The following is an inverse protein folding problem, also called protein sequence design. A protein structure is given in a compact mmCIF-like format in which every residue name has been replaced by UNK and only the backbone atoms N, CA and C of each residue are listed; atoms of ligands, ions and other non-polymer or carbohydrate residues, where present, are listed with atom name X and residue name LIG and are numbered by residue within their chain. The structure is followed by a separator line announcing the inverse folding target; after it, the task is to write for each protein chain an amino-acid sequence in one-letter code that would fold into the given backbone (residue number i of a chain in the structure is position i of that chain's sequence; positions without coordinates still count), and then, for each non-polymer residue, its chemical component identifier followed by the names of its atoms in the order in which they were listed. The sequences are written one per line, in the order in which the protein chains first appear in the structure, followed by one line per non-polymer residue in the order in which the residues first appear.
data_IF_685296480559
#
_entry.id   IF_685296480559
#
_cell.length_a   1.000
_cell.length_b   1.000
_cell.length_c   1.000
_cell.angle_alpha   90.00
_cell.angle_beta   90.00
_cell.angle_gamma   90.00
#
_symmetry.space_group_name_H-M   'P 1'
#
loop_
_entity.id
_entity.type
_entity.pdbx_description
1 polymer ?
#
# COMPACT_ATOMS: atom_id res chain seq x y z
N UNK A 1 15.29 26.64 3.53
CA UNK A 1 14.03 25.90 3.99
C UNK A 1 12.72 26.65 4.56
N UNK A 2 13.02 27.24 5.29
CA UNK A 2 12.21 28.12 6.25
C UNK A 2 11.22 29.42 5.62
N UNK A 3 11.61 29.78 4.31
CA UNK A 3 11.08 31.14 3.81
C UNK A 3 10.24 30.81 2.03
N UNK A 4 10.39 29.26 2.17
CA UNK A 4 9.82 28.34 0.82
C UNK A 4 9.34 27.60 1.58
N UNK A 5 8.19 26.89 2.52
CA UNK A 5 7.73 25.17 2.76
C UNK A 5 6.95 24.51 1.38
N UNK A 6 6.70 25.98 0.44
CA UNK A 6 6.01 25.49 -0.23
C UNK A 6 6.57 24.78 -2.20
N UNK A 7 7.38 25.45 -2.20
CA UNK A 7 8.98 24.79 -2.82
C UNK A 7 9.70 24.17 -2.21
N UNK A 8 9.90 23.15 -1.41
CA UNK A 8 10.98 22.32 -1.04
C UNK A 8 11.75 21.77 -2.17
N UNK A 9 11.26 21.46 -3.11
CA UNK A 9 11.81 21.15 -4.75
C UNK A 9 12.92 21.83 -5.01
N UNK A 10 12.90 23.29 -4.87
CA UNK A 10 13.80 23.65 -5.59
C UNK A 10 15.26 24.23 -4.63
N UNK A 11 15.57 23.25 -3.50
CA UNK A 11 16.50 23.19 -2.81
C UNK A 11 17.27 21.86 -3.21
N UNK A 12 18.66 22.61 -3.73
CA UNK A 12 19.32 21.82 -4.04
C UNK A 12 20.05 20.75 -2.74
N UNK A 13 19.69 19.39 -2.68
CA UNK A 13 20.92 18.78 -1.36
C UNK A 13 21.68 17.75 -2.69
N UNK A 14 22.64 17.49 -1.72
CA UNK A 14 23.73 16.49 -2.58
C UNK A 14 23.18 15.28 -1.52
N UNK A 15 22.71 14.43 -3.06
CA UNK A 15 21.96 13.24 -2.40
C UNK A 15 23.19 12.25 -2.91
N UNK A 16 24.15 11.98 -3.27
CA UNK A 16 25.13 11.29 -3.74
C UNK A 16 25.55 9.93 -3.47
N UNK A 17 25.74 10.36 -1.82
CA UNK A 17 26.49 9.57 -0.44
C UNK A 17 25.66 8.39 -0.32
N UNK A 18 23.89 8.80 -0.36
CA UNK A 18 23.00 8.20 0.53
C UNK A 18 22.38 7.23 -0.94
N UNK A 19 21.71 6.12 -0.02
CA UNK A 19 20.92 4.84 -0.95
C UNK A 19 19.84 4.50 -0.07
N UNK A 20 18.44 4.10 -0.68
CA UNK A 20 17.88 3.92 0.04
C UNK A 20 18.43 2.29 1.11
N UNK A 21 17.96 2.31 2.35
CA UNK A 21 18.03 1.60 2.94
C UNK A 21 18.35 0.00 2.94
N UNK A 22 16.89 -0.44 2.50
CA UNK A 22 16.53 -1.58 1.68
C UNK A 22 15.03 -1.26 0.56
N UNK A 23 15.53 -2.33 -0.10
CA UNK A 23 14.32 -2.10 -1.41
C UNK A 23 13.48 -3.45 -1.32
N UNK A 24 12.05 -3.58 -1.96
CA UNK A 24 11.62 -4.42 -1.76
C UNK A 24 12.10 -5.93 -2.24
N UNK A 25 13.09 -6.01 -3.08
CA UNK A 25 13.85 -7.45 -3.53
C UNK A 25 14.41 -7.60 -1.87
N UNK A 26 15.25 -6.84 -0.98
CA UNK A 26 16.21 -7.33 -0.12
C UNK A 26 14.90 -7.75 0.81
N UNK A 27 13.74 -7.41 1.23
CA UNK A 27 13.02 -7.64 2.08
C UNK A 27 12.08 -8.82 2.43
N UNK A 28 11.95 -9.14 0.63
CA UNK A 28 11.48 -10.52 0.16
C UNK A 28 12.95 -11.97 0.70
N UNK A 29 13.63 -11.43 0.05
CA UNK A 29 14.96 -12.19 0.83
C UNK A 29 14.98 -12.58 2.20
N UNK A 30 14.76 -11.72 3.03
CA UNK A 30 14.49 -12.17 3.88
C UNK A 30 13.30 -13.14 4.88
N UNK A 31 12.40 -12.50 3.76
CA UNK A 31 10.46 -13.53 3.85
C UNK A 31 11.18 -14.73 3.67
N UNK A 32 11.34 -14.79 2.40
CA UNK A 32 12.26 -16.39 1.94
C UNK A 32 13.11 -17.21 2.89
N UNK A 33 13.77 -16.50 3.39
CA UNK A 33 15.28 -17.21 4.08
C UNK A 33 14.21 -17.57 6.02
N UNK A 34 12.52 -17.09 5.63
CA UNK A 34 12.26 -17.69 7.63
C UNK A 34 11.95 -18.74 7.23
N UNK A 35 12.41 -19.84 8.57
CA UNK A 35 12.44 -21.07 8.53
C UNK A 35 11.44 -21.01 10.35
N UNK A 36 10.15 -22.21 9.32
CA UNK A 36 9.48 -22.50 11.21
C UNK A 36 11.09 -23.11 11.93
N UNK A 37 11.14 -23.41 13.37
CA UNK A 37 12.06 -23.85 14.25
C UNK A 37 10.74 -25.51 14.30
N UNK A 38 9.72 -25.50 13.93
CA UNK A 38 8.88 -26.78 14.26
C UNK A 38 8.72 -27.35 12.39
N UNK A 39 9.38 -26.71 11.24
CA UNK A 39 9.45 -27.64 10.16
C UNK A 39 11.15 -28.58 9.75
N UNK A 40 10.68 -29.44 9.93
CA UNK A 40 12.40 -30.28 9.02
C UNK A 40 11.37 -30.27 7.52
N UNK A 41 12.69 -29.31 7.01
CA UNK A 41 12.75 -29.14 6.01
C UNK A 41 13.22 -30.87 5.31
N UNK A 42 12.46 -31.52 4.05
CA UNK A 42 12.83 -32.63 3.25
C UNK A 42 14.28 -31.80 2.26
N UNK A 43 15.22 -32.60 2.16
CA UNK A 43 16.25 -32.11 1.84
C UNK A 43 16.56 -32.18 0.37
N UNK A 44 15.42 -32.35 -0.53
CA UNK A 44 15.68 -32.44 -2.01
C UNK A 44 14.38 -31.45 -2.85
N UNK A 45 13.80 -30.40 -2.13
CA UNK A 45 12.95 -29.23 -2.54
C UNK A 45 13.31 -28.14 -2.17
N UNK A 46 14.33 -27.44 -2.76
CA UNK A 46 14.63 -26.11 -2.12
C UNK A 46 13.42 -25.30 -1.95
N UNK A 47 13.96 -24.19 -1.36
CA UNK A 47 12.97 -23.22 -0.79
C UNK A 47 12.16 -22.54 -1.78
N UNK A 48 10.99 -22.96 -2.33
CA UNK A 48 10.47 -22.55 -3.24
C UNK A 48 8.75 -21.64 -3.34
N UNK A 49 9.04 -21.66 -1.44
CA UNK A 49 7.44 -21.41 -1.09
C UNK A 49 7.68 -20.78 0.44
N UNK A 50 6.41 -20.42 1.03
CA UNK A 50 6.46 -19.90 1.98
C UNK A 50 5.66 -21.05 2.96
N UNK A 51 5.12 -22.53 2.38
CA UNK A 51 4.56 -23.68 3.10
C UNK A 51 5.37 -24.00 4.28
N UNK A 52 6.88 -23.59 4.63
CA UNK A 52 7.35 -24.03 5.68
C UNK A 52 6.66 -23.02 6.90
N UNK A 53 5.75 -21.98 6.66
CA UNK A 53 5.49 -21.31 7.75
C UNK A 53 3.93 -21.36 7.89
N UNK A 54 3.39 -22.24 9.00
CA UNK A 54 1.84 -22.71 9.13
C UNK A 54 1.43 -21.41 9.49
N UNK A 55 0.92 -20.36 8.94
CA UNK A 55 0.57 -19.15 9.10
C UNK A 55 -1.13 -19.44 7.93
N UNK A 56 -2.42 -19.49 8.89
CA UNK A 56 -3.58 -19.60 8.39
C UNK A 56 -3.90 -18.46 7.47
N UNK A 57 -4.50 -18.49 6.57
CA UNK A 57 -4.40 -17.60 5.49
C UNK A 57 -5.98 -17.75 4.78
N UNK A 58 -7.36 -16.78 4.47
CA UNK A 58 -8.54 -17.29 4.03
C UNK A 58 -8.28 -18.24 2.83
N UNK A 59 -9.10 -18.95 2.68
CA UNK A 59 -9.80 -19.75 1.53
C UNK A 59 -10.06 -18.83 0.35
N UNK A 60 -10.48 -19.50 -1.05
CA UNK A 60 -11.39 -18.10 -1.66
C UNK A 60 -12.65 -18.42 -1.43
N UNK A 61 -13.34 -19.31 -1.08
CA UNK A 61 -14.57 -19.30 -0.31
C UNK A 61 -15.00 -18.46 1.06
N UNK A 62 -13.98 -18.75 1.81
CA UNK A 62 -14.27 -17.30 3.10
C UNK A 62 -13.51 -15.93 2.04
N UNK A 63 -12.66 -15.45 1.21
CA UNK A 63 -12.59 -14.57 0.63
C UNK A 63 -14.16 -14.17 0.10
N UNK A 64 -14.64 -15.02 -0.60
CA UNK A 64 -15.97 -14.90 -1.57
C UNK A 64 -16.91 -14.12 -0.32
N UNK A 65 -17.32 -14.76 0.90
CA UNK A 65 -18.08 -14.47 2.01
C UNK A 65 -17.45 -13.15 2.81
N UNK A 66 -16.23 -12.83 2.71
CA UNK A 66 -15.61 -11.19 2.94
C UNK A 66 -16.47 -10.55 1.87
N UNK A 67 -15.90 -10.51 0.35
CA UNK A 67 -16.27 -9.52 -0.61
C UNK A 67 -17.36 -10.39 -1.36
N UNK A 68 -18.82 -9.80 -0.20
CA UNK A 68 -19.87 -10.41 -1.03
C UNK A 68 -20.23 -10.10 -2.24
N UNK A 69 -20.25 -8.35 -2.16
CA UNK A 69 -20.76 -7.55 -3.13
C UNK A 69 -20.21 -7.70 -4.49
N UNK A 70 -18.61 -7.66 -4.16
CA UNK A 70 -18.09 -8.23 -5.46
C UNK A 70 -17.89 -9.52 -5.90
N UNK A 71 -18.06 -10.96 -5.08
CA UNK A 71 -18.81 -11.86 -5.22
C UNK A 71 -19.87 -12.75 -6.19
N UNK A 72 -20.88 -11.90 -6.00
CA UNK A 72 -21.77 -11.74 -6.86
C UNK A 72 -22.26 -10.56 -8.09
N UNK A 73 -21.31 -10.04 -8.41
CA UNK A 73 -21.47 -9.35 -9.43
C UNK A 73 -22.13 -8.60 -9.07
N UNK A 74 -22.15 -7.32 -7.85
CA UNK A 74 -22.82 -6.21 -7.91
C UNK A 74 -22.63 -5.19 -8.95
N UNK A 75 -23.47 -4.11 -9.25
CA UNK A 75 -22.82 -2.78 -9.69
C UNK A 75 -22.14 -1.84 -9.14
N UNK A 76 -20.93 -1.56 -9.11
CA UNK A 76 -19.90 -0.93 -7.77
C UNK A 76 -19.01 0.36 -8.99
N UNK A 77 -19.02 1.22 -8.75
CA UNK A 77 -18.07 2.59 -9.13
C UNK A 77 -16.78 1.58 -9.90
N UNK A 78 -16.37 1.54 -11.19
CA UNK A 78 -15.09 1.33 -11.41
C UNK A 78 -15.23 0.22 -12.55
N UNK A 79 -16.13 -0.23 -12.46
CA UNK A 79 -16.67 -1.70 -13.31
C UNK A 79 -16.32 -1.45 -14.41
N UNK A 80 -16.78 0.34 -15.24
CA UNK A 80 -17.38 0.63 -16.73
C UNK A 80 -15.95 0.10 -18.01
N UNK A 81 -17.03 -0.91 -18.43
CA UNK A 81 -16.34 -1.16 -19.92
C UNK A 81 -16.01 0.14 -21.05
N UNK A 82 -14.75 0.78 -20.58
CA UNK A 82 -14.36 1.69 -21.92
C UNK A 82 -15.09 1.59 -23.12
N UNK A 83 -15.71 0.54 -23.68
CA UNK A 83 -16.44 0.09 -25.12
C UNK A 83 -17.89 0.63 -25.05
N UNK A 84 -18.89 0.77 -24.13
CA UNK A 84 -20.32 1.07 -24.05
C UNK A 84 -20.59 2.00 -22.98
N UNK A 85 -20.52 3.10 -23.35
CA UNK A 85 -21.00 3.85 -22.66
C UNK A 85 -22.91 4.08 -22.10
N UNK A 86 -23.06 3.25 -20.82
CA UNK A 86 -23.88 2.19 -20.25
C UNK A 86 -24.66 3.68 -19.83
N UNK A 87 -25.82 4.40 -20.43
CA UNK A 87 -26.81 5.60 -19.44
C UNK A 87 -26.86 5.47 -18.22
N UNK A 88 -27.20 3.91 -17.86
CA UNK A 88 -27.36 3.83 -16.24
C UNK A 88 -26.33 3.82 -15.57
N UNK A 89 -24.86 4.49 -15.94
CA UNK A 89 -24.07 4.51 -14.87
C UNK A 89 -23.53 5.98 -14.95
N UNK A 90 -24.25 7.15 -15.52
CA UNK A 90 -23.97 8.28 -14.71
C UNK A 90 -25.40 8.70 -13.96
N UNK A 91 -26.65 7.42 -14.03
CA UNK A 91 -27.74 7.86 -13.03
C UNK A 91 -27.10 6.99 -11.94
N UNK A 92 -26.16 5.78 -11.79
CA UNK A 92 -25.52 5.45 -10.54
C UNK A 92 -24.29 6.07 -9.91
N UNK A 93 -23.88 7.05 -10.71
CA UNK A 93 -23.14 8.07 -9.95
C UNK A 93 -23.69 9.25 -9.31
N UNK A 94 -24.71 9.55 -9.88
CA UNK A 94 -25.45 10.87 -9.01
C UNK A 94 -26.86 10.12 -8.04
N UNK A 95 -26.84 8.96 -7.73
CA UNK A 95 -27.46 8.19 -7.04
C UNK A 95 -26.49 7.92 -5.98
N UNK A 96 -25.12 7.78 -6.13
CA UNK A 96 -24.09 7.50 -5.25
C UNK A 96 -23.68 9.05 -4.64
N UNK A 97 -23.28 10.04 -5.29
CA UNK A 97 -23.23 11.48 -4.92
C UNK A 97 -24.83 11.81 -3.78
N UNK A 98 -25.68 10.91 -4.67
CA UNK A 98 -26.67 12.12 -2.98
C UNK A 98 -26.97 10.96 -1.89
N UNK A 99 -26.40 9.56 -2.06
CA UNK A 99 -26.41 8.77 -0.95
C UNK A 99 -25.15 9.32 -0.07
N UNK A 100 -24.21 9.68 -0.67
CA UNK A 100 -22.70 9.78 -0.02
C UNK A 100 -22.99 11.46 0.59
N UNK A 101 -23.57 11.89 0.47
CA UNK A 101 -24.06 13.39 0.95
C UNK A 101 -24.53 12.83 2.38
N UNK A 102 -25.71 11.92 2.52
CA UNK A 102 -26.12 11.60 3.70
C UNK A 102 -25.77 10.59 4.66
N UNK A 103 -24.55 9.91 4.02
CA UNK A 103 -23.64 9.23 4.68
C UNK A 103 -22.71 10.20 5.22
N UNK A 104 -22.14 11.22 4.42
CA UNK A 104 -21.26 12.20 5.38
C UNK A 104 -21.99 12.73 6.34
N UNK A 105 -23.63 13.39 6.54
CA UNK A 105 -24.50 13.77 7.31
C UNK A 105 -24.36 12.71 8.50
N UNK A 106 -24.00 11.63 8.54
CA UNK A 106 -24.27 10.70 9.48
C UNK A 106 -23.33 10.60 10.43
N UNK A 107 -21.80 11.50 10.34
CA UNK A 107 -20.67 10.87 10.68
C UNK A 107 -20.54 9.69 11.70
N UNK A 108 -20.63 8.69 10.57
CA UNK A 108 -20.60 7.35 11.84
C UNK A 108 -19.72 6.52 10.38
N UNK A 109 -18.83 6.39 10.67
CA UNK A 109 -17.88 5.57 10.30
C UNK A 109 -17.98 4.27 9.43
N UNK A 110 -18.95 3.26 10.51
CA UNK A 110 -19.49 2.04 10.04
C UNK A 110 -20.56 1.76 8.73
N UNK A 111 -21.01 3.06 8.96
CA UNK A 111 -22.25 4.00 7.58
C UNK A 111 -21.27 4.14 6.09
N UNK A 112 -20.10 4.82 6.64
CA UNK A 112 -19.31 5.00 5.15
C UNK A 112 -18.85 4.03 5.23
N UNK A 113 -18.17 2.91 5.79
CA UNK A 113 -17.28 2.01 5.68
C UNK A 113 -18.73 0.94 4.13
N UNK A 114 -19.96 0.46 4.64
CA UNK A 114 -20.80 0.00 4.22
C UNK A 114 -20.94 0.81 2.60
N UNK A 115 -21.00 2.09 2.53
CA UNK A 115 -21.11 2.82 1.59
C UNK A 115 -19.63 2.33 0.39
N UNK A 116 -18.86 2.59 0.77
CA UNK A 116 -17.65 2.76 0.17
C UNK A 116 -17.85 0.69 -0.58
N UNK A 117 -18.25 -0.49 0.08
CA UNK A 117 -18.45 -1.13 -0.73
C UNK A 117 -18.99 -1.37 -1.92
N UNK A 118 -20.10 -0.06 -2.39
CA UNK A 118 -20.34 0.10 -3.73
C UNK A 118 -19.21 0.80 -4.81
N UNK A 119 -17.65 1.82 -3.66
CA UNK A 119 -17.35 2.41 -4.75
C UNK A 119 -17.50 3.65 -4.37
N UNK A 120 -16.50 5.05 -4.15
CA UNK A 120 -17.18 6.17 -4.11
C UNK A 120 -17.24 7.23 -5.40
N UNK A 121 -18.19 8.15 -5.31
CA UNK A 121 -17.78 9.13 -6.16
C UNK A 121 -16.26 9.86 -6.08
N UNK A 122 -15.76 10.43 -7.09
CA UNK A 122 -14.50 11.49 -6.70
C UNK A 122 -14.82 12.70 -6.08
N UNK A 123 -15.93 13.42 -5.96
CA UNK A 123 -16.13 14.36 -4.92
C UNK A 123 -16.48 14.22 -3.90
N UNK A 124 -16.38 12.50 -3.39
CA UNK A 124 -16.60 12.31 -1.74
C UNK A 124 -16.01 11.87 -1.26
N UNK A 125 -15.04 10.99 -2.47
CA UNK A 125 -13.78 10.15 -1.54
C UNK A 125 -13.29 10.51 -0.48
N UNK A 126 -11.86 11.62 -0.81
CA UNK A 126 -11.64 12.35 0.50
C UNK A 126 -12.35 12.22 1.66
N UNK A 127 -13.61 12.65 1.57
CA UNK A 127 -14.25 13.19 2.87
C UNK A 127 -14.87 11.93 3.41
N UNK A 128 -15.65 10.82 2.41
CA UNK A 128 -15.76 9.46 3.32
C UNK A 128 -14.57 8.51 3.70
N UNK A 129 -13.33 8.77 3.08
CA UNK A 129 -11.74 8.00 3.60
C UNK A 129 -11.75 8.76 5.06
N UNK A 130 -12.05 10.01 4.88
CA UNK A 130 -11.71 10.68 6.62
C UNK A 130 -12.47 10.02 7.37
N UNK A 131 -14.05 9.92 7.32
CA UNK A 131 -15.36 9.46 7.83
C UNK A 131 -14.66 7.93 8.15
N UNK A 132 -14.38 7.30 7.42
CA UNK A 132 -14.25 5.96 7.63
C UNK A 132 -12.63 5.51 8.75
N UNK A 133 -11.97 6.88 8.46
CA UNK A 133 -10.30 6.86 9.46
C UNK A 133 -10.73 7.21 10.68
N UNK A 134 -11.84 8.39 10.86
CA UNK A 134 -11.85 9.17 11.90
C UNK A 134 -10.85 9.97 11.62
N UNK A 135 -10.25 10.87 11.06
CA UNK A 135 -8.92 11.42 10.54
C UNK A 135 -9.20 12.79 10.10
N UNK A 136 -10.97 13.56 10.45
CA UNK A 136 -10.88 14.86 9.93
C UNK A 136 -9.98 15.68 10.81
N UNK A 137 -9.74 16.74 10.41
CA UNK A 137 -8.74 17.88 10.88
C UNK A 137 -8.81 18.40 11.54
N UNK A 138 -8.98 18.53 13.06
CA UNK A 138 -9.32 19.88 14.12
C UNK A 138 -8.17 20.78 14.29
N UNK A 139 -8.81 21.65 14.63
CA UNK A 139 -7.36 22.82 15.05
C UNK A 139 -6.65 22.57 16.23
N UNK A 140 -6.56 21.57 16.64
CA UNK A 140 -5.27 20.54 17.50
C UNK A 140 -4.70 20.11 16.40
N UNK A 141 -4.90 19.48 15.33
CA UNK A 141 -4.36 19.03 14.13
C UNK A 141 -3.77 19.81 13.75
N UNK A 142 -3.91 21.05 13.53
CA UNK A 142 -3.45 22.39 12.62
C UNK A 142 -1.66 22.51 13.22
N UNK A 143 -2.21 22.70 14.75
CA UNK A 143 -0.95 23.57 15.45
C UNK A 143 -0.23 21.52 16.32
N UNK A 144 -0.49 20.42 16.00
CA UNK A 144 0.04 19.64 15.92
C UNK A 144 0.89 19.99 14.46
N UNK A 145 0.65 19.81 13.56
CA UNK A 145 1.31 19.54 12.12
C UNK A 145 2.09 21.01 12.16
N UNK A 146 1.98 22.35 12.56
CA UNK A 146 2.91 22.99 12.49
C UNK A 146 4.28 22.76 13.53
N UNK A 147 3.96 22.36 14.37
CA UNK A 147 4.79 21.81 15.77
C UNK A 147 6.37 20.56 14.93
N UNK A 148 5.49 19.98 13.61
CA UNK A 148 6.28 19.05 12.83
C UNK A 148 7.07 19.36 12.20
N UNK A 149 6.05 20.28 11.30
CA UNK A 149 6.96 21.28 10.05
C UNK A 149 8.08 22.17 10.97
N UNK A 150 7.69 22.86 11.87
CA UNK A 150 8.82 23.43 12.69
C UNK A 150 9.94 22.84 13.13
N UNK A 151 9.55 21.80 13.42
CA UNK A 151 10.96 20.36 13.83
C UNK A 151 11.50 20.34 12.85
N UNK A 152 11.08 20.20 11.65
CA UNK A 152 11.56 19.78 10.11
C UNK A 152 12.30 20.91 9.92
N UNK A 153 12.24 22.33 9.89
CA UNK A 153 12.56 23.35 9.29
C UNK A 153 13.91 23.72 10.72
N UNK A 154 14.15 23.03 11.72
CA UNK A 154 15.09 23.41 12.60
C UNK A 154 15.88 22.26 13.00
N UNK A 155 15.73 20.91 12.46
CA UNK A 155 16.38 19.78 12.38
C UNK A 155 16.56 19.08 11.57
N UNK A 156 17.60 19.38 10.60
CA UNK A 156 18.51 18.29 10.11
C UNK A 156 18.73 16.71 10.45
N UNK A 157 17.88 15.59 9.62
CA UNK A 157 18.12 14.53 10.11
C UNK A 157 18.48 13.83 8.86
N UNK A 158 19.21 12.83 9.12
CA UNK A 158 19.75 11.96 8.24
C UNK A 158 18.19 11.21 7.38
N UNK A 159 17.52 10.96 7.98
CA UNK A 159 15.68 10.51 7.82
C UNK A 159 15.55 11.51 6.68
N UNK A 160 15.83 13.06 6.14
CA UNK A 160 14.83 13.73 5.60
C UNK A 160 16.00 13.26 4.30
N UNK A 161 17.66 13.36 4.49
CA UNK A 161 18.14 12.93 2.86
C UNK A 161 17.30 11.35 2.53
N UNK A 162 17.27 10.61 3.25
CA UNK A 162 16.35 9.48 2.70
C UNK A 162 15.09 9.56 1.98
N UNK A 163 14.53 10.32 2.23
CA UNK A 163 13.07 10.69 2.03
C UNK A 163 13.31 11.67 1.48
N UNK A 164 13.68 12.54 0.52
CA UNK A 164 13.89 13.38 -0.01
C UNK A 164 14.46 12.44 -1.13
N UNK A 165 15.40 11.52 -1.41
CA UNK A 165 16.46 10.47 -2.25
C UNK A 165 14.86 10.04 -2.84
N UNK A 166 14.17 9.43 -1.72
CA UNK A 166 13.03 8.09 -2.42
C UNK A 166 12.09 9.01 -2.97
N UNK A 167 11.75 10.09 -3.04
CA UNK A 167 10.98 11.25 -4.07
C UNK A 167 11.40 11.61 -5.08
N UNK A 168 12.36 11.93 -4.95
CA UNK A 168 13.65 12.05 -6.52
C UNK A 168 13.21 10.63 -7.20
N UNK A 169 13.57 9.45 -6.36
CA UNK A 169 13.76 8.48 -7.27
C UNK A 169 12.63 7.87 -7.82
N UNK A 170 11.47 7.77 -7.22
CA UNK A 170 10.51 7.37 -7.70
C UNK A 170 9.09 8.14 -8.03
N UNK A 171 7.76 9.30 -7.12
CA UNK A 171 7.22 10.18 -7.47
C UNK A 171 7.66 11.09 -8.76
N UNK A 172 8.83 11.86 -8.65
CA UNK A 172 9.07 13.32 -9.88
C UNK A 172 9.55 12.27 -10.68
N UNK A 173 10.15 10.88 -10.78
CA UNK A 173 10.35 10.20 -11.89
C UNK A 173 9.25 9.52 -12.98
N UNK A 174 7.72 9.76 -12.15
CA UNK A 174 6.48 8.65 -12.39
C UNK A 174 5.82 9.91 -13.18
N UNK A 175 4.92 9.67 -14.14
CA UNK A 175 4.29 10.42 -15.42
C UNK A 175 3.18 10.75 -14.59
N UNK A 176 2.19 9.87 -13.69
CA UNK A 176 1.20 10.18 -12.87
C UNK A 176 1.64 10.98 -11.84
N UNK A 177 2.81 11.14 -10.78
CA UNK A 177 2.88 11.64 -9.95
C UNK A 177 3.75 13.01 -9.49
N UNK A 178 4.68 13.18 -10.89
CA UNK A 178 5.79 14.06 -10.75
C UNK A 178 4.96 15.68 -10.60
N UNK A 179 3.80 15.91 -10.69
CA UNK A 179 3.47 17.08 -10.03
C UNK A 179 3.09 17.03 -8.45
N UNK A 180 3.84 16.17 -7.75
CA UNK A 180 3.35 16.41 -6.04
C UNK A 180 4.21 16.22 -5.40
N UNK A 181 5.65 16.53 -6.09
CA UNK A 181 6.71 16.30 -5.53
C UNK A 181 6.70 17.17 -4.04
N UNK A 182 6.81 18.58 -4.35
CA UNK A 182 6.66 19.37 -2.70
C UNK A 182 5.30 19.05 -2.24
N UNK A 183 4.53 18.51 -2.45
CA UNK A 183 3.35 18.30 -1.01
C UNK A 183 4.00 17.41 -0.43
N UNK A 184 4.52 15.77 -1.32
CA UNK A 184 5.15 15.01 -0.82
C UNK A 184 6.46 15.08 0.13
N UNK A 185 7.15 16.30 0.27
CA UNK A 185 8.23 16.40 0.94
C UNK A 185 7.24 16.81 2.33
N UNK A 186 6.30 18.03 2.55
CA UNK A 186 5.87 18.54 3.16
C UNK A 186 5.16 16.98 4.00
N UNK A 187 4.51 16.40 3.64
CA UNK A 187 3.76 15.35 4.18
C UNK A 187 5.18 14.21 4.68
N UNK A 188 5.96 14.02 3.74
CA UNK A 188 6.67 12.47 3.91
C UNK A 188 7.99 13.29 5.46
N UNK A 189 8.44 14.64 5.00
CA UNK A 189 8.86 14.86 5.88
C UNK A 189 8.78 15.14 7.78
N UNK A 190 7.41 15.25 7.44
CA UNK A 190 6.73 15.75 8.93
C UNK A 190 6.08 14.65 9.29
N UNK A 191 5.84 13.08 8.61
CA UNK A 191 5.28 12.07 8.77
C UNK A 191 6.84 11.16 9.75
N UNK A 192 7.78 11.61 9.23
CA UNK A 192 9.18 11.43 9.82
C UNK A 192 9.62 11.65 11.23
N UNK A 193 9.00 12.76 11.74
CA UNK A 193 8.91 13.64 12.88
C UNK A 193 7.59 13.44 13.59
N UNK A 194 6.59 12.05 13.31
CA UNK A 194 5.55 12.42 14.22
C UNK A 194 5.39 10.99 15.09
N UNK A 195 5.95 11.55 16.63
CA UNK A 195 5.89 10.68 17.31
C UNK A 195 4.65 9.52 17.60
N UNK A 196 3.56 9.70 17.27
CA UNK A 196 2.37 9.40 17.60
C UNK A 196 2.26 8.33 17.24
N UNK A 197 3.29 8.23 15.94
CA UNK A 197 3.11 7.36 15.13
C UNK A 197 3.60 5.80 15.75
N UNK A 198 4.56 5.63 16.83
CA UNK A 198 5.02 5.03 18.31
C UNK A 198 4.00 3.90 18.78
N UNK A 199 2.80 4.44 18.03
CA UNK A 199 1.74 4.02 18.79
C UNK A 199 1.38 2.08 18.40
N UNK A 200 2.38 2.16 17.43
CA UNK A 200 2.16 0.85 16.07
C UNK A 200 3.14 -0.15 16.63
N UNK A 201 3.96 -0.21 17.71
CA UNK A 201 4.63 -0.96 18.79
C UNK A 201 4.19 -1.69 19.66
N UNK A 202 2.72 -0.51 19.97
CA UNK A 202 2.30 -0.71 21.49
C UNK A 202 1.68 -2.38 20.34
N UNK A 203 1.20 -2.53 19.62
CA UNK A 203 0.39 -3.65 19.36
C UNK A 203 1.20 -4.55 18.00
N UNK A 204 2.31 -4.26 18.01
CA UNK A 204 3.11 -4.81 17.15
C UNK A 204 4.48 -5.61 17.77
N UNK A 205 4.24 -6.86 16.88
CA UNK A 205 6.05 -7.69 17.34
C UNK A 205 7.26 -7.04 17.24
N UNK A 206 6.90 -5.49 15.90
CA UNK A 206 8.68 -5.15 15.89
C UNK A 206 8.85 -4.12 17.25
N UNK A 207 9.60 -3.84 17.14
CA UNK A 207 10.55 -3.05 18.25
C UNK A 207 11.28 -1.45 17.26
N UNK A 208 11.06 -0.16 17.69
CA UNK A 208 11.60 0.81 16.87
C UNK A 208 12.81 0.33 17.14
N UNK A 209 13.84 1.44 16.02
CA UNK A 209 15.23 1.95 16.25
C UNK A 209 15.48 2.70 17.33
N UNK A 210 16.96 2.48 18.02
CA UNK A 210 17.22 3.19 18.90
C UNK A 210 18.43 4.22 18.63
N UNK A 211 18.65 5.19 18.78
CA UNK A 211 19.79 6.40 18.16
C UNK A 211 20.61 6.99 19.39
N UNK A 212 21.77 6.99 19.93
CA UNK A 212 22.38 7.73 20.85
C UNK A 212 21.72 9.25 20.35
N UNK A 213 21.94 10.13 21.52
CA UNK A 213 22.03 11.35 21.48
C UNK A 213 23.06 11.75 21.14
N UNK A 214 23.38 12.70 20.46
CA UNK A 214 24.50 13.61 19.41
C UNK A 214 25.09 14.47 20.86
N UNK A 215 26.71 13.60 20.64
CA UNK A 215 27.89 14.41 22.10
C UNK A 215 27.40 13.84 22.69
N UNK A 216 26.60 12.26 23.55
CA UNK A 216 26.98 11.76 24.36
C UNK A 216 26.97 10.49 24.25
N UNK A 217 27.70 10.24 25.66
CA UNK A 217 28.03 8.86 25.82
C UNK A 217 26.96 7.69 25.33
N UNK A 218 27.39 6.58 24.82
CA UNK A 218 26.35 5.16 24.63
C UNK A 218 26.04 4.57 25.76
N UNK A 219 24.87 5.37 26.35
CA UNK A 219 24.28 5.03 27.89
C UNK A 219 23.37 4.82 27.62
N UNK A 220 22.51 3.94 27.95
CA UNK A 220 20.99 3.28 27.82
C UNK A 220 20.03 4.83 28.31
N UNK A 221 20.52 5.30 29.51
CA UNK A 221 19.54 6.67 29.56
C UNK A 221 19.60 7.71 28.01
N UNK A 222 21.17 7.44 27.04
CA UNK A 222 20.81 8.48 26.06
C UNK A 222 20.13 7.96 24.65
N UNK A 223 19.43 6.88 24.91
CA UNK A 223 18.98 6.22 23.61
C UNK A 223 17.65 7.35 23.70
N UNK A 224 17.27 7.54 22.31
CA UNK A 224 16.41 8.12 21.55
C UNK A 224 15.72 7.09 20.75
N UNK A 225 14.13 7.30 20.47
CA UNK A 225 14.21 6.41 19.18
C UNK A 225 14.13 7.05 17.87
N UNK A 226 14.38 6.96 16.93
CA UNK A 226 15.17 7.33 15.58
C UNK A 226 14.78 6.38 14.56
N UNK A 227 14.20 7.35 13.50
CA UNK A 227 13.50 8.40 13.23
C UNK A 227 12.66 8.61 14.52
N UNK A 228 11.60 9.71 14.63
CA UNK A 228 11.00 10.20 15.82
C UNK A 228 9.90 9.23 15.37
N UNK A 229 9.46 8.89 14.67
CA UNK A 229 8.24 8.24 14.04
C UNK A 229 8.50 6.54 14.32
N UNK A 230 9.86 6.29 14.46
CA UNK A 230 10.12 4.74 14.70
C UNK A 230 10.06 4.17 13.31
N UNK A 231 9.87 4.67 12.54
CA UNK A 231 9.57 4.01 10.44
C UNK A 231 10.86 4.16 10.01
N UNK A 232 11.06 3.39 9.97
CA UNK A 232 12.31 3.36 8.61
C UNK A 232 12.02 2.94 7.12
N UNK A 233 12.26 3.82 6.18
CA UNK A 233 11.30 4.15 4.49
C UNK A 233 12.41 3.27 3.84
N UNK A 234 11.59 2.52 3.32
CA UNK A 234 12.55 1.34 2.31
C UNK A 234 12.27 2.47 1.03
N UNK A 235 12.93 1.32 0.01
CA UNK A 235 12.71 2.21 -1.73
C UNK A 235 11.57 2.34 -1.87
N UNK A 236 10.88 3.09 -2.28
CA UNK A 236 9.47 3.68 -2.47
C UNK A 236 8.13 3.65 -1.21
N UNK A 237 8.64 3.75 -0.55
CA UNK A 237 8.11 4.22 0.64
C UNK A 237 7.14 5.16 0.42
N UNK A 238 7.61 6.42 -0.37
CA UNK A 238 6.81 7.80 -0.97
C UNK A 238 5.57 7.19 -1.72
N UNK A 239 5.39 6.03 -2.43
CA UNK A 239 4.64 5.53 -2.83
C UNK A 239 2.63 5.35 -2.13
N UNK A 240 3.65 5.06 -1.20
CA UNK A 240 2.06 5.05 0.20
C UNK A 240 1.13 6.38 0.37
N UNK A 241 2.03 7.31 -0.05
CA UNK A 241 1.45 9.16 0.16
C UNK A 241 0.80 9.29 -1.46
N UNK A 242 1.28 9.15 -2.35
CA UNK A 242 1.49 9.49 -3.64
C UNK A 242 -0.43 9.32 -4.28
N UNK A 243 -1.38 8.59 -3.95
CA UNK A 243 -2.78 8.47 -4.49
C UNK A 243 -3.40 9.57 -3.49
N UNK A 244 -2.86 9.87 -2.17
CA UNK A 244 -3.59 10.66 -1.21
C UNK A 244 -3.37 12.30 -1.65
N UNK A 245 -2.69 12.37 -2.85
CA UNK A 245 -2.35 13.68 -3.26
C UNK A 245 -3.48 14.31 -4.46
N UNK A 246 -4.24 13.17 -5.27
CA UNK A 246 -5.47 13.44 -5.86
C UNK A 246 -7.04 13.93 -5.25
N UNK A 247 -6.71 13.22 -3.79
CA UNK A 247 -7.66 13.14 -2.72
C UNK A 247 -7.93 14.60 -1.95
N UNK A 248 -6.83 15.20 -1.98
CA UNK A 248 -7.06 16.50 -0.78
C UNK A 248 -5.83 17.95 -1.13
N UNK A 249 -6.46 18.62 -1.53
CA UNK A 249 -6.21 20.27 -1.50
C UNK A 249 -5.63 20.41 -0.14
N UNK A 250 -6.02 20.31 0.92
CA UNK A 250 -5.32 20.97 2.15
C UNK A 250 -4.71 19.76 2.90
N UNK A 251 -3.37 20.46 2.51
CA UNK A 251 -1.82 19.26 3.24
C UNK A 251 -2.43 18.48 4.54
N UNK A 252 -3.27 19.29 5.57
CA UNK A 252 -3.23 18.84 6.90
C UNK A 252 -4.73 17.32 6.86
N UNK A 253 -5.04 18.04 5.79
CA UNK A 253 -6.34 16.93 5.70
C UNK A 253 -5.80 15.71 4.94
N UNK A 254 -5.07 15.97 4.12
CA UNK A 254 -3.85 14.73 3.71
C UNK A 254 -2.88 14.11 4.83
N UNK A 255 -2.37 14.96 5.36
CA UNK A 255 -1.74 13.95 6.68
C UNK A 255 -1.97 13.12 7.19
N UNK A 256 -3.25 13.58 8.09
CA UNK A 256 -3.61 12.84 9.18
C UNK A 256 -4.87 11.95 8.67
N UNK A 257 -4.95 11.92 7.19
CA UNK A 257 -5.97 10.71 6.86
C UNK A 257 -4.70 9.75 6.28
N UNK A 258 -3.25 10.11 5.31
CA UNK A 258 -2.48 8.87 5.16
C UNK A 258 -2.23 8.50 6.47
N UNK A 259 -1.81 9.23 7.51
CA UNK A 259 -1.33 9.03 8.74
C UNK A 259 -2.33 7.60 9.67
N UNK A 260 -3.53 7.78 9.54
CA UNK A 260 -4.23 7.55 9.48
C UNK A 260 -4.53 5.85 9.07
N UNK A 261 -4.21 5.66 7.83
CA UNK A 261 -4.20 4.71 6.92
C UNK A 261 -3.42 4.17 6.95
N UNK A 262 -1.97 4.67 7.79
CA UNK A 262 -0.48 3.91 7.65
C UNK A 262 -0.67 2.94 8.70
N UNK A 263 -1.23 3.91 10.14
CA UNK A 263 -1.46 3.12 11.33
C UNK A 263 -2.23 1.90 11.45
N UNK A 264 -3.44 1.83 10.58
CA UNK A 264 -4.17 0.78 9.92
C UNK A 264 -4.12 -0.37 8.94
N UNK A 265 -3.37 0.41 8.14
CA UNK A 265 -3.01 -0.91 7.26
C UNK A 265 -1.59 -0.63 6.85
N UNK A 266 -0.68 0.08 5.96
CA UNK A 266 0.37 -0.13 5.56
C UNK A 266 2.07 -0.27 6.95
N UNK A 267 1.59 0.03 7.85
CA UNK A 267 3.08 -0.73 8.53
C UNK A 267 3.36 -2.10 8.71
N UNK A 268 1.79 -2.90 8.64
CA UNK A 268 1.87 -4.33 8.40
C UNK A 268 2.55 -4.69 6.94
N UNK A 269 2.92 -4.11 5.63
CA UNK A 269 3.02 -4.35 4.44
C UNK A 269 4.66 -4.67 4.97
N UNK A 270 5.43 -3.69 5.45
CA UNK A 270 7.26 -3.87 5.44
C UNK A 270 7.58 -4.21 6.79
N UNK A 271 6.55 -5.18 7.66
CA UNK A 271 7.06 -5.36 8.99
C UNK A 271 7.00 -7.68 8.73
N UNK A 272 7.65 -8.15 9.54
CA UNK A 272 7.35 -9.52 9.54
C UNK A 272 6.57 -9.68 10.90
N UNK A 273 5.53 -10.33 10.72
CA UNK A 273 4.74 -10.85 11.56
C UNK A 273 3.85 -12.05 10.99
N UNK A 274 3.18 -12.53 12.35
CA UNK A 274 2.35 -13.46 11.83
C UNK A 274 0.86 -12.61 11.62
N UNK A 275 0.40 -11.93 11.55
CA UNK A 275 -0.94 -11.35 11.95
C UNK A 275 -1.59 -11.47 9.84
N UNK A 276 -2.78 -11.71 10.17
CA UNK A 276 -3.56 -12.01 9.04
C UNK A 276 -3.31 -10.74 7.41
N UNK A 277 -3.01 -10.03 7.77
CA UNK A 277 -2.90 -8.64 6.97
C UNK A 277 -1.37 -8.24 7.03
N UNK A 278 -0.57 -9.01 7.57
CA UNK A 278 0.64 -8.55 7.63
C UNK A 278 1.19 -8.78 5.98
N UNK A 279 2.53 -8.68 5.35
CA UNK A 279 2.82 -9.00 4.38
C UNK A 279 3.40 -10.18 3.72
N UNK A 280 3.89 -11.21 4.89
CA UNK A 280 3.93 -12.61 5.10
C UNK A 280 2.53 -12.82 4.96
N UNK A 281 1.95 -12.95 5.43
CA UNK A 281 0.70 -13.53 5.37
C UNK A 281 -0.32 -13.61 4.08
N UNK A 282 -0.08 -11.94 3.29
CA UNK A 282 -0.34 -11.91 2.42
C UNK A 282 0.24 -12.62 1.25
N UNK A 283 1.81 -12.76 0.87
CA UNK A 283 2.44 -13.55 0.13
C UNK A 283 2.36 -15.09 -0.03
N UNK A 284 2.04 -15.66 1.60
CA UNK A 284 1.11 -16.74 1.64
C UNK A 284 -0.16 -17.01 0.71
N UNK A 285 -1.45 -16.20 0.83
CA UNK A 285 -2.17 -16.25 0.56
C UNK A 285 -2.74 -15.98 -0.83
N UNK A 286 -1.10 -14.82 -1.68
CA UNK A 286 -0.79 -14.63 -2.87
C UNK A 286 -0.51 -16.78 -3.57
N UNK A 287 0.31 -17.23 -2.94
CA UNK A 287 0.82 -18.33 -3.48
C UNK A 287 -0.49 -19.10 -3.46
N UNK A 288 -1.08 -19.46 -2.35
CA UNK A 288 -2.15 -20.51 -2.24
C UNK A 288 -3.22 -20.91 -3.04
N UNK A 289 -3.82 -19.01 -3.04
CA UNK A 289 -4.44 -19.00 -4.56
C UNK A 289 -4.02 -19.12 -5.45
N UNK A 290 -2.87 -18.80 -6.21
CA UNK A 290 -2.19 -18.92 -7.40
C UNK A 290 -2.27 -20.34 -7.89
N UNK A 291 -2.01 -20.95 -6.71
CA UNK A 291 -1.49 -22.53 -6.67
C UNK A 291 -3.02 -23.49 -7.34
N UNK A 292 -3.56 -22.79 -6.53
CA UNK A 292 -5.09 -23.46 -6.33
C UNK A 292 -6.10 -23.48 -7.72
N UNK A 293 -5.87 -21.76 -8.43
CA UNK A 293 -6.51 -21.81 -9.17
C UNK A 293 -6.07 -21.26 -10.50
N UNK A 294 -4.46 -21.52 -10.72
CA UNK A 294 -3.55 -21.31 -11.92
C UNK A 294 -2.91 -22.01 -12.06
N UNK A 295 -3.14 -23.62 -11.24
CA UNK A 295 -2.03 -24.75 -11.59
C UNK A 295 -1.34 -25.00 -12.47
N UNK A 296 -1.84 -24.65 -13.91
CA UNK A 296 -0.83 -24.94 -14.87
C UNK A 296 0.32 -23.92 -15.11
N UNK A 297 -0.44 -22.64 -14.58
CA UNK A 297 0.64 -21.50 -15.02
C UNK A 297 1.24 -21.35 -13.53
N UNK A 298 1.50 -21.87 -12.57
CA UNK A 298 1.74 -22.43 -11.61
C UNK A 298 2.97 -23.63 -11.40
N UNK A 299 2.58 -24.49 -12.28
CA UNK A 299 3.57 -25.45 -12.60
C UNK A 299 4.74 -24.59 -13.97
N UNK A 300 4.22 -24.15 -14.91
CA UNK A 300 4.99 -23.61 -15.78
C UNK A 300 6.06 -23.03 -14.72
N UNK A 301 5.68 -21.86 -14.20
CA UNK A 301 6.75 -20.90 -13.36
C UNK A 301 7.71 -21.80 -12.45
N UNK A 302 7.47 -23.60 -12.25
CA UNK A 302 8.32 -24.16 -11.41
C UNK A 302 9.13 -24.54 -12.26
N UNK A 303 8.47 -24.78 -13.53
CA UNK A 303 9.49 -25.65 -15.34
C UNK A 303 10.29 -24.56 -15.57
N UNK A 304 10.50 -23.24 -14.89
CA UNK A 304 11.05 -22.77 -15.63
C UNK A 304 11.75 -21.63 -14.61
N UNK A 305 11.85 -22.37 -13.70
CA UNK A 305 12.72 -21.95 -12.50
C UNK A 305 12.45 -20.49 -11.54
N UNK A 306 11.26 -19.68 -11.76
CA UNK A 306 11.18 -18.61 -11.66
C UNK A 306 9.89 -18.71 -10.36
N UNK A 307 10.40 -18.07 -9.18
CA UNK A 307 9.25 -17.69 -8.48
C UNK A 307 8.04 -16.76 -8.51
N UNK A 308 7.04 -17.05 -8.85
CA UNK A 308 5.84 -15.85 -8.99
C UNK A 308 5.61 -14.79 -7.82
N UNK A 309 6.41 -15.14 -6.48
CA UNK A 309 6.11 -14.09 -5.39
C UNK A 309 7.06 -12.47 -6.48
N UNK A 310 8.69 -13.34 -6.65
CA UNK A 310 9.13 -12.26 -6.85
C UNK A 310 9.03 -11.51 -7.89
N UNK A 311 8.10 -11.47 -8.77
CA UNK A 311 7.40 -10.99 -9.52
C UNK A 311 6.29 -9.62 -8.99
N UNK A 312 5.71 -10.58 -8.37
CA UNK A 312 4.62 -9.37 -7.57
C UNK A 312 4.69 -8.52 -6.41
N UNK A 313 6.33 -9.09 -5.66
CA UNK A 313 5.86 -8.88 -4.26
C UNK A 313 5.95 -7.48 -4.16
N UNK A 314 6.56 -6.45 -5.15
CA UNK A 314 6.50 -4.94 -5.50
C UNK A 314 5.32 -4.52 -5.12
N UNK A 315 4.41 -4.68 -6.14
CA UNK A 315 2.67 -4.86 -5.84
C UNK A 315 2.28 -5.05 -4.42
N UNK A 316 2.58 -6.02 -4.00
CA UNK A 316 2.09 -6.25 -2.77
C UNK A 316 2.16 -5.31 -1.72
N UNK A 317 3.65 -5.29 -1.70
CA UNK A 317 4.37 -4.33 -0.37
C UNK A 317 4.11 -3.13 -0.91
N UNK A 318 3.87 -2.40 -2.23
CA UNK A 318 3.11 -1.31 -2.25
C UNK A 318 1.82 -0.84 -2.24
N UNK A 319 0.87 -2.01 -1.79
CA UNK A 319 -0.34 -1.54 -2.05
C UNK A 319 -0.85 -1.31 -3.53
N UNK A 320 -0.21 -1.68 -4.33
CA UNK A 320 -0.41 -1.35 -6.26
C UNK A 320 0.23 0.27 -6.16
N UNK A 321 0.57 1.00 -5.40
CA UNK A 321 0.96 2.27 -5.76
C UNK A 321 1.86 2.42 -6.63
N UNK A 322 1.75 3.52 -7.35
CA UNK A 322 3.00 2.86 -8.88
C UNK A 322 2.94 2.31 -9.78
N UNK A 323 2.29 1.35 -9.56
CA UNK A 323 2.00 0.68 -10.50
C UNK A 323 0.62 0.39 -11.40
N UNK A 324 -0.73 0.94 -10.61
CA UNK A 324 -1.74 0.98 -11.36
C UNK A 324 -1.98 2.50 -12.07
N UNK A 325 -2.99 2.87 -12.28
CA UNK A 325 -3.20 4.13 -12.87
C UNK A 325 -3.97 4.96 -11.52
N UNK A 326 -4.13 6.20 -11.02
CA UNK A 326 -4.41 6.79 -10.20
C UNK A 326 -5.74 6.17 -9.41
N UNK A 327 -6.90 6.51 -10.43
CA UNK A 327 -8.19 5.67 -10.43
C UNK A 327 -8.47 4.79 -9.42
N UNK A 328 -7.85 3.26 -10.52
CA UNK A 328 -7.26 2.13 -10.65
C UNK A 328 -7.08 1.80 -9.14
N UNK A 329 -5.76 2.51 -8.45
CA UNK A 329 -5.20 2.36 -7.33
C UNK A 329 -6.42 3.16 -6.21
N UNK A 330 -7.03 3.97 -6.19
CA UNK A 330 -8.11 4.38 -5.34
C UNK A 330 -9.20 4.10 -5.55
N UNK A 331 -10.00 2.99 -6.50
CA UNK A 331 -11.15 1.84 -6.04
C UNK A 331 -10.65 0.61 -5.51
N UNK A 332 -9.47 0.22 -5.52
CA UNK A 332 -8.53 -0.80 -5.04
C UNK A 332 -8.91 -0.69 -3.31
N UNK A 333 -8.63 0.61 -3.00
CA UNK A 333 -8.42 1.80 -1.78
C UNK A 333 -9.53 1.60 -0.88
N UNK A 334 -10.68 1.99 -1.74
CA UNK A 334 -12.10 1.87 -1.09
C UNK A 334 -12.54 0.82 -0.73
N UNK A 335 -11.79 -0.37 -0.86
CA UNK A 335 -12.14 -1.84 -1.10
C UNK A 335 -11.37 -1.98 0.17
N UNK A 336 -9.59 -1.58 0.20
CA UNK A 336 -9.49 -1.97 1.68
C UNK A 336 -10.35 -1.65 2.85
N UNK A 337 -10.33 -0.03 3.16
CA UNK A 337 -11.28 1.00 3.70
C UNK A 337 -12.95 0.09 3.62
N UNK A 338 -13.75 -0.63 3.05
CA UNK A 338 -14.79 -1.32 3.11
C UNK A 338 -14.83 -2.00 3.92
N UNK A 339 -14.20 -3.04 3.81
CA UNK A 339 -13.54 -4.73 4.18
C UNK A 339 -12.90 -4.48 5.53
N UNK A 340 -12.26 -3.63 5.62
CA UNK A 340 -10.99 -3.24 6.50
C UNK A 340 -9.94 -4.23 6.35
N UNK A 341 -9.51 -4.63 5.28
CA UNK A 341 -8.46 -5.70 4.45
C UNK A 341 -8.29 -5.37 3.81
N UNK A 342 -6.86 -5.93 4.17
CA UNK A 342 -5.44 -6.06 3.07
C UNK A 342 -5.08 -6.89 1.72
N UNK A 343 -6.24 -8.13 2.11
CA UNK A 343 -5.97 -9.41 1.57
C UNK A 343 -6.63 -9.55 0.23
N UNK A 344 -7.64 -8.64 -0.35
CA UNK A 344 -8.12 -8.07 -1.28
C UNK A 344 -6.39 -7.87 -2.22
N UNK A 345 -4.99 -7.38 -1.76
CA UNK A 345 -4.55 -7.07 -2.67
C UNK A 345 -3.60 -8.47 -2.76
N UNK A 346 -3.81 -9.74 -2.52
CA UNK A 346 -3.23 -10.82 -2.84
C UNK A 346 -4.10 -11.67 -4.08
N UNK A 347 -5.62 -11.25 -3.45
CA UNK A 347 -6.45 -11.61 -4.47
C UNK A 347 -6.48 -11.01 -6.33
N UNK A 348 -6.04 -9.45 -6.41
CA UNK A 348 -5.81 -8.75 -7.45
C UNK A 348 -4.34 -9.56 -8.00
N UNK A 349 -3.41 -9.68 -7.19
CA UNK A 349 -1.99 -9.97 -7.78
C UNK A 349 -2.76 -10.81 -8.58
N UNK A 350 -3.22 -12.49 -7.99
CA UNK A 350 -3.48 -13.87 -8.80
C UNK A 350 -4.11 -13.20 -9.94
N UNK A 351 -5.29 -12.33 -9.80
CA UNK A 351 -6.19 -12.02 -10.78
C UNK A 351 -5.16 -11.20 -12.40
N UNK A 352 -4.44 -10.71 -12.00
CA UNK A 352 -3.51 -9.74 -13.21
C UNK A 352 -2.60 -11.07 -13.48
N UNK A 353 -2.08 -12.30 -12.85
CA UNK A 353 -1.54 -13.41 -13.54
C UNK A 353 -2.49 -14.05 -14.35
N UNK A 354 -3.85 -14.17 -14.10
CA UNK A 354 -4.51 -15.04 -14.62
C UNK A 354 -5.05 -14.24 -15.71
N UNK A 355 -5.20 -13.19 -15.55
CA UNK A 355 -5.50 -12.19 -16.83
C UNK A 355 -4.88 -12.45 -18.12
N UNK A 356 -3.51 -12.64 -17.81
CA UNK A 356 -2.13 -12.57 -18.95
C UNK A 356 -1.66 -14.21 -18.66
N UNK A 357 -2.46 -15.03 -18.22
CA UNK A 357 -2.04 -16.46 -18.04
C UNK A 357 -1.27 -16.63 -19.78
N UNK A 358 -2.20 -16.64 -21.34
CA UNK A 358 -1.92 -17.18 -22.12
C UNK A 358 -0.06 -16.57 -22.89
N UNK A 359 -0.25 -15.42 -22.21
CA UNK A 359 1.13 -15.06 -22.64
C UNK A 359 1.91 -15.13 -21.90
N UNK A 360 2.19 -15.56 -20.59
CA UNK A 360 3.01 -15.83 -19.62
C UNK A 360 3.30 -17.20 -20.08
N UNK A 361 2.70 -18.03 -20.81
CA UNK A 361 2.52 -19.90 -20.76
C UNK A 361 3.54 -19.45 -22.00
N UNK A 362 3.82 -18.43 -22.71
CA UNK A 362 4.94 -18.34 -24.06
C UNK A 362 5.74 -18.11 -23.73
N UNK A 363 6.14 -18.11 -22.15
CA UNK A 363 7.74 -17.28 -21.71
C UNK A 363 8.25 -17.91 -20.79
N UNK A 364 9.95 -17.88 -21.34
CA UNK A 364 10.73 -19.11 -20.37
C UNK A 364 11.69 -18.50 -19.50
N UNK A 365 11.87 -16.83 -19.62
CA UNK A 365 12.89 -16.33 -18.98
C UNK A 365 12.14 -15.11 -18.11
N UNK A 366 12.47 -14.76 -16.91
CA UNK A 366 12.52 -14.16 -15.93
C UNK A 366 12.43 -12.44 -16.76
N UNK A 367 13.11 -11.81 -17.61
CA UNK A 367 12.93 -11.11 -18.16
C UNK A 367 11.82 -10.53 -19.14
N UNK A 368 11.16 -11.78 -19.86
CA UNK A 368 10.18 -11.81 -20.77
C UNK A 368 8.56 -11.89 -19.68
N UNK A 369 8.74 -13.09 -18.54
CA UNK A 369 7.82 -12.56 -17.69
C UNK A 369 7.53 -11.38 -17.31
N UNK A 370 8.60 -10.40 -16.64
CA UNK A 370 8.66 -9.14 -16.45
C UNK A 370 7.85 -8.37 -17.53
N UNK A 371 8.42 -8.38 -18.86
CA UNK A 371 8.01 -7.70 -19.60
C UNK A 371 6.44 -7.56 -19.84
N UNK A 372 5.83 -9.22 -19.93
CA UNK A 372 4.33 -9.45 -19.94
C UNK A 372 3.42 -8.64 -19.08
N UNK A 373 3.95 -8.37 -17.75
CA UNK A 373 3.31 -7.44 -16.83
C UNK A 373 3.77 -6.04 -16.21
N UNK A 374 4.73 -5.63 -17.20
CA UNK A 374 5.25 -4.59 -16.72
C UNK A 374 4.42 -3.53 -16.90
N UNK A 375 3.48 -3.44 -18.11
CA UNK A 375 2.11 -2.32 -18.31
C UNK A 375 1.06 -3.03 -17.49
N UNK A 376 0.38 -2.28 -16.41
CA UNK A 376 -0.89 -2.56 -15.76
C UNK A 376 -2.08 -1.38 -16.37
N UNK A 377 -1.41 -0.67 -17.13
CA UNK A 377 -2.39 0.49 -17.72
C UNK A 377 -3.94 0.17 -17.91
N UNK A 378 -3.91 -0.49 -18.44
CA UNK A 378 -5.02 -1.45 -19.18
C UNK A 378 -5.86 -2.22 -18.00
N UNK A 379 -5.34 -2.65 -16.60
CA UNK A 379 -5.81 -3.19 -15.78
C UNK A 379 -7.30 -2.25 -14.92
N UNK A 380 -8.62 -2.87 -15.51
CA UNK A 380 -9.64 -2.94 -14.70
C UNK A 380 -9.74 -3.40 -13.07
N UNK A 381 -9.26 -2.50 -12.31
CA UNK A 381 -9.45 -3.91 -11.07
C UNK A 381 -10.76 -4.07 -10.88
N UNK A 382 -11.97 -2.75 -10.91
CA UNK A 382 -13.09 -3.66 -10.01
C UNK A 382 -13.42 -4.68 -10.75
N UNK A 383 -13.59 -4.67 -12.49
CA UNK A 383 -13.91 -5.96 -13.10
C UNK A 383 -13.16 -7.18 -12.66
N UNK A 384 -11.86 -6.85 -12.85
CA UNK A 384 -10.70 -8.15 -12.72
C UNK A 384 -11.37 -8.60 -11.38
N UNK A 385 -11.11 -8.24 -10.23
CA UNK A 385 -11.75 -8.31 -8.93
C UNK A 385 -13.05 -8.77 -8.84
N UNK A 386 -13.95 -8.84 -9.70
CA UNK A 386 -15.19 -9.72 -9.31
C UNK A 386 -15.05 -10.52 -10.37
N UNK A 387 -14.31 -10.43 -11.39
CA UNK A 387 -14.20 -11.94 -12.35
C UNK A 387 -13.33 -13.24 -11.50
N UNK A 388 -12.44 -12.88 -11.08
CA UNK A 388 -11.56 -13.54 -9.80
C UNK A 388 -12.43 -13.95 -8.72
N UNK A 389 -13.17 -13.08 -8.25
CA UNK A 389 -14.01 -13.60 -6.86
C UNK A 389 -15.20 -14.43 -7.45
N UNK A 390 -16.15 -14.38 -8.30
CA UNK A 390 -16.97 -15.03 -8.98
C UNK A 390 -16.48 -16.11 -9.92
N UNK A 391 -15.27 -16.70 -10.34
CA UNK A 391 -15.16 -17.95 -10.78
C UNK A 391 -15.33 -18.90 -10.20
N UNK A 392 -16.12 -20.23 -9.90
CA UNK A 392 -16.80 -21.67 -9.80
C UNK A 392 -15.13 -22.26 -8.80
#
# INVERSE_FOLDING_TARGET
MRDKWTELSVYEVDLSQYRPVYAPKDFLEVLISLKSSNYRSVESEGSWDFTQIPLKVKTLSELRQLYKELARGESVIGTNSYNSPNPYFNALESERITLGEKVLHSKHAPVAQEFLKKGSPRCLRGKIWCQVLGSEATADNNKYFDQLKTSVLTYDLLIDKLTIKDVQLTASNDDQYFVFEDLLYQILLCFSRDTEILSIFEHSSASPLYGPLKNKNTNTENLVVYPPSGVIPFHGFTMYATPFCYLYEDVIALYFTFRAFYLRYFYHLHQVSSNEQGILSLCILFYRLLQRYEPQLFLHFKTIHIHPIKIVFKWIMRCFSGHLPPDQILYLWDIILAYDSLEIISVLAVAILSFRRENLMQVDTLQNVEAVIADLSSINVMTLLQFALMRD
#
